data_IF_841480633095
#
_entry.id   IF_841480633095
#
_cell.length_a   1.000
_cell.length_b   1.000
_cell.length_c   1.000
_cell.angle_alpha   90.00
_cell.angle_beta   90.00
_cell.angle_gamma   90.00
#
_symmetry.space_group_name_H-M   'P 1'
#
loop_
_entity.id
_entity.type
_entity.pdbx_description
1 polymer ?
#
# COMPACT_ATOMS: atom_id res chain seq x y z
N UNK A 1 -26.12 21.46 24.41
CA UNK A 1 -25.84 20.33 23.00
C UNK A 1 -25.11 19.08 23.54
N UNK A 2 -25.95 17.98 23.38
CA UNK A 2 -24.97 16.42 23.89
C UNK A 2 -23.93 16.54 23.09
N UNK A 3 -22.67 15.61 23.28
CA UNK A 3 -21.84 15.99 22.26
C UNK A 3 -21.35 14.32 22.28
N UNK A 4 -22.41 14.04 21.05
CA UNK A 4 -22.57 12.58 20.69
C UNK A 4 -21.46 11.77 20.41
N UNK A 5 -20.28 12.43 19.95
CA UNK A 5 -19.05 12.04 19.37
C UNK A 5 -17.94 11.59 20.10
N UNK A 6 -17.63 12.73 21.48
CA UNK A 6 -16.65 12.61 22.05
C UNK A 6 -15.66 11.52 21.89
N UNK A 7 -16.49 10.52 22.62
CA UNK A 7 -15.35 9.33 22.26
C UNK A 7 -14.88 8.87 21.26
N UNK A 8 -15.67 8.50 20.18
CA UNK A 8 -15.47 8.64 19.08
C UNK A 8 -14.38 9.99 18.49
N UNK A 9 -14.40 11.06 18.83
CA UNK A 9 -13.64 12.11 17.97
C UNK A 9 -12.12 11.70 18.99
N UNK A 10 -12.00 11.17 19.87
CA UNK A 10 -10.89 10.72 20.89
C UNK A 10 -10.31 10.01 20.40
N UNK A 11 -10.67 8.80 19.85
CA UNK A 11 -10.01 7.40 19.29
C UNK A 11 -9.13 7.84 17.95
N UNK A 12 -10.37 8.75 16.89
CA UNK A 12 -10.06 8.80 15.85
C UNK A 12 -8.92 10.01 15.69
N UNK A 13 -9.09 11.14 16.35
CA UNK A 13 -7.67 12.01 17.11
C UNK A 13 -6.42 11.41 17.30
N UNK A 14 -6.61 9.90 17.86
CA UNK A 14 -5.06 9.80 18.10
C UNK A 14 -4.53 8.63 17.08
N UNK A 15 -5.45 8.27 16.34
CA UNK A 15 -4.91 7.23 14.90
C UNK A 15 -4.35 8.31 14.14
N UNK A 16 -5.45 9.28 13.99
CA UNK A 16 -4.98 10.24 12.77
C UNK A 16 -3.65 11.40 12.80
N UNK A 17 -3.57 11.43 14.60
CA UNK A 17 -2.02 12.01 14.80
C UNK A 17 -0.79 11.27 14.90
N UNK A 18 -1.08 10.14 15.21
CA UNK A 18 -0.70 8.99 14.63
C UNK A 18 0.34 8.91 13.40
N UNK A 19 -0.80 8.94 12.46
CA UNK A 19 -0.85 8.90 10.85
C UNK A 19 0.00 9.58 9.80
N UNK A 20 -0.83 11.50 10.88
CA UNK A 20 -0.24 12.55 10.14
C UNK A 20 0.99 12.59 9.78
N UNK A 21 1.56 12.12 10.65
CA UNK A 21 3.21 12.73 10.19
C UNK A 21 4.36 11.49 9.16
N UNK A 22 3.22 10.27 9.29
CA UNK A 22 3.23 9.40 7.91
C UNK A 22 3.33 9.84 6.68
N UNK A 23 1.90 10.47 6.63
CA UNK A 23 1.18 10.98 5.33
C UNK A 23 2.40 11.90 4.66
N UNK A 24 2.55 12.64 5.68
CA UNK A 24 3.16 13.95 5.71
C UNK A 24 4.64 13.64 4.71
N UNK A 25 5.52 12.67 5.30
CA UNK A 25 6.50 12.17 4.74
C UNK A 25 6.31 11.42 3.65
N UNK A 26 5.45 10.58 3.38
CA UNK A 26 5.03 9.87 2.41
C UNK A 26 5.02 11.11 0.64
N UNK A 27 3.98 12.42 1.52
CA UNK A 27 4.22 13.06 0.14
C UNK A 27 4.87 13.46 0.19
N UNK A 28 6.05 14.43 0.85
CA UNK A 28 7.25 15.20 0.77
C UNK A 28 7.87 13.86 0.66
N UNK A 29 8.11 12.55 -0.01
CA UNK A 29 9.07 11.58 -0.29
C UNK A 29 8.70 11.69 -2.48
N UNK A 30 7.34 12.19 -2.98
CA UNK A 30 7.47 11.81 -4.04
C UNK A 30 7.71 13.36 -4.62
N UNK A 31 8.58 12.45 -5.37
CA UNK A 31 8.93 12.91 -7.19
C UNK A 31 8.80 12.25 -8.42
N UNK A 32 8.01 12.44 -9.37
CA UNK A 32 7.63 11.94 -10.63
C UNK A 32 8.46 12.42 -11.39
N UNK A 33 9.59 13.33 -11.60
CA UNK A 33 11.24 13.52 -12.03
C UNK A 33 11.88 13.60 -11.54
N UNK A 34 12.97 13.50 -12.40
CA UNK A 34 14.04 13.26 -11.61
C UNK A 34 14.69 14.22 -10.71
N UNK A 35 15.22 14.13 -9.29
CA UNK A 35 15.60 12.90 -9.18
C UNK A 35 14.16 12.01 -8.38
N UNK A 36 14.23 11.02 -9.09
CA UNK A 36 12.79 10.17 -8.71
C UNK A 36 12.93 9.36 -7.52
N UNK A 37 11.45 9.77 -7.09
CA UNK A 37 11.34 9.38 -5.62
C UNK A 37 9.90 9.02 -5.15
N UNK A 38 9.57 8.07 -4.55
CA UNK A 38 8.29 7.57 -4.05
C UNK A 38 8.63 6.59 -2.94
N UNK A 39 7.59 6.26 -2.12
CA UNK A 39 7.27 4.98 -1.16
C UNK A 39 6.56 3.77 -2.42
N UNK A 40 7.14 2.73 -1.40
CA UNK A 40 6.86 1.13 -2.10
C UNK A 40 5.53 1.14 -2.48
N UNK A 41 4.58 1.40 -1.52
CA UNK A 41 3.29 1.93 -2.01
C UNK A 41 3.04 2.52 -3.27
N UNK A 42 3.38 3.49 -3.78
CA UNK A 42 2.61 4.23 -5.40
C UNK A 42 4.06 3.56 -5.92
N UNK A 43 4.90 3.06 -6.09
CA UNK A 43 4.92 2.28 -7.26
C UNK A 43 4.72 1.31 -7.38
N UNK A 44 4.15 0.37 -6.67
CA UNK A 44 3.00 -0.53 -7.01
C UNK A 44 1.98 0.07 -7.01
N UNK A 45 1.47 0.75 -7.64
CA UNK A 45 0.31 1.55 -8.14
C UNK A 45 -0.19 2.14 -9.57
N UNK A 46 -0.94 2.47 -9.81
CA UNK A 46 -0.89 3.28 -11.26
C UNK A 46 -0.54 4.47 -11.28
N UNK A 47 0.29 5.26 -12.13
CA UNK A 47 0.96 5.66 -12.43
C UNK A 47 0.40 7.43 -12.35
N UNK A 48 -0.54 6.94 -13.16
CA UNK A 48 -1.95 8.16 -13.34
C UNK A 48 -2.82 8.66 -12.49
N UNK A 49 -2.98 7.52 -11.32
CA UNK A 49 -3.47 7.83 -10.14
C UNK A 49 -2.54 8.56 -9.44
N UNK A 50 -1.29 8.00 -8.95
CA UNK A 50 0.00 8.73 -8.53
C UNK A 50 0.18 10.54 -8.78
N UNK A 51 -0.32 10.52 -10.18
CA UNK A 51 0.11 11.82 -10.68
C UNK A 51 -1.39 12.82 -10.46
N UNK A 52 -2.21 12.33 -10.16
CA UNK A 52 -3.16 13.18 -9.67
C UNK A 52 -3.59 12.94 -8.24
N UNK A 53 -3.23 12.60 -7.79
CA UNK A 53 -2.84 12.05 -6.20
C UNK A 53 -2.05 13.53 -5.77
N UNK A 54 -1.36 13.86 -6.43
CA UNK A 54 0.12 14.94 -6.50
C UNK A 54 -0.73 16.25 -6.61
N UNK A 55 -1.34 16.28 -8.28
CA UNK A 55 -2.04 17.53 -8.60
C UNK A 55 -3.42 18.00 -7.64
N UNK A 56 -4.29 17.27 -7.42
CA UNK A 56 -5.40 17.32 -6.65
C UNK A 56 -5.08 17.53 -4.82
N UNK A 57 -4.26 16.62 -4.20
CA UNK A 57 -4.27 17.18 -3.03
C UNK A 57 -4.55 15.87 -2.19
N UNK A 58 -5.07 14.77 -2.61
CA UNK A 58 -5.52 13.92 -2.48
C UNK A 58 -5.02 12.69 -1.25
N UNK A 59 -4.79 13.07 -0.32
CA UNK A 59 -3.34 12.73 0.71
C UNK A 59 -4.50 12.56 2.14
N UNK A 60 -5.85 12.71 1.85
CA UNK A 60 -6.45 12.71 3.40
C UNK A 60 -7.02 11.00 3.28
N UNK A 61 -6.37 10.19 4.09
CA UNK A 61 -7.20 9.19 4.51
C UNK A 61 -8.71 9.30 5.29
N UNK A 62 -9.12 10.13 5.41
CA UNK A 62 -10.61 10.32 5.69
C UNK A 62 -11.54 8.75 5.76
N UNK A 63 -11.68 7.54 6.08
CA UNK A 63 -12.13 6.13 6.36
C UNK A 63 -13.33 6.75 5.23
N UNK A 64 -13.37 6.45 3.68
CA UNK A 64 -14.67 6.25 3.30
C UNK A 64 -15.51 5.35 2.92
N UNK A 65 -15.01 4.49 3.54
CA UNK A 65 -15.71 2.95 3.74
C UNK A 65 -16.10 2.53 4.75
N UNK A 66 -16.48 1.45 5.89
CA UNK A 66 -16.16 -0.18 6.56
C UNK A 66 -15.01 -0.29 6.65
N UNK A 67 -14.21 -1.39 5.63
CA UNK A 67 -12.96 -1.75 5.09
C UNK A 67 -12.18 -0.84 5.91
N UNK A 68 -12.25 -0.01 5.36
CA UNK A 68 -10.72 1.54 5.75
C UNK A 68 -10.66 1.63 7.12
N UNK A 69 -12.03 1.70 7.49
CA UNK A 69 -12.00 2.15 8.93
C UNK A 69 -11.44 1.13 9.74
N UNK A 70 -11.62 -0.10 9.62
CA UNK A 70 -11.33 -1.64 9.89
C UNK A 70 -10.39 -1.82 9.82
N UNK A 71 -9.80 -1.50 8.90
CA UNK A 71 -7.99 -1.61 8.68
C UNK A 71 -6.89 -0.66 9.46
N UNK A 72 -7.71 0.44 9.52
CA UNK A 72 -7.03 1.88 10.23
C UNK A 72 -7.23 0.97 11.97
N UNK A 73 -8.14 0.73 12.05
CA UNK A 73 -8.10 0.32 13.54
C UNK A 73 -7.39 -1.08 13.66
N UNK A 74 -7.57 -2.15 13.40
CA UNK A 74 -6.65 -3.40 13.10
C UNK A 74 -5.01 -2.96 12.85
N UNK A 75 -4.49 -2.06 11.91
CA UNK A 75 -3.27 -1.82 11.82
C UNK A 75 -2.73 -1.12 13.18
N UNK A 76 -3.68 0.10 14.11
CA UNK A 76 -2.89 0.65 15.16
C UNK A 76 -3.28 0.08 16.18
N UNK A 77 -3.79 -1.01 16.40
CA UNK A 77 -4.22 -2.02 17.10
C UNK A 77 -2.86 -2.75 17.55
N UNK A 78 -2.22 -3.54 16.26
CA UNK A 78 -1.22 -4.25 16.73
C UNK A 78 -0.16 -3.64 16.67
N UNK A 79 0.02 -2.18 16.04
CA UNK A 79 1.12 -1.64 16.33
C UNK A 79 1.52 -1.80 17.64
N UNK A 80 0.61 -0.75 18.50
CA UNK A 80 0.35 -0.55 19.83
C UNK A 80 0.94 -1.93 20.49
N UNK A 81 -0.22 -3.33 19.86
CA UNK A 81 0.05 -4.32 21.02
C UNK A 81 1.78 -5.22 21.28
N UNK A 82 2.38 -4.64 19.79
CA UNK A 82 3.16 -5.16 19.59
C UNK A 82 4.80 -4.33 19.91
N UNK A 83 4.23 -3.27 19.74
CA UNK A 83 5.47 -2.15 20.20
C UNK A 83 5.45 -1.02 20.87
N UNK A 84 4.09 -0.96 21.52
CA UNK A 84 4.05 0.16 22.70
C UNK A 84 3.20 1.32 21.92
N UNK A 85 2.89 2.32 22.75
CA UNK A 85 2.18 3.51 22.30
C UNK A 85 3.38 4.90 22.61
N UNK A 86 3.72 5.93 22.10
CA UNK A 86 2.72 5.74 20.45
C UNK A 86 3.63 4.49 19.86
N UNK A 87 3.08 4.03 18.52
CA UNK A 87 3.83 3.25 18.00
C UNK A 87 5.24 3.80 17.29
N UNK A 88 6.68 3.25 16.95
CA UNK A 88 7.66 3.88 16.34
C UNK A 88 7.27 4.05 15.10
N UNK A 89 7.85 5.32 14.74
CA UNK A 89 7.72 5.56 13.00
C UNK A 89 8.94 4.48 12.21
N UNK A 90 8.07 3.95 11.87
CA UNK A 90 8.92 2.79 10.55
C UNK A 90 9.22 3.90 9.14
N UNK A 91 10.51 4.33 8.99
CA UNK A 91 10.66 4.87 7.72
C UNK A 91 12.41 4.78 7.33
N UNK A 92 12.51 3.96 6.12
CA UNK A 92 13.84 3.72 5.63
C UNK A 92 13.70 3.96 4.05
N UNK A 93 15.18 4.10 3.73
CA UNK A 93 15.02 4.90 2.00
C UNK A 93 16.53 3.72 1.87
N UNK A 94 16.51 3.72 0.44
CA UNK A 94 17.31 3.01 0.09
C UNK A 94 17.56 3.55 -1.98
N UNK A 95 18.52 3.76 -2.40
CA UNK A 95 18.60 4.16 -3.73
C UNK A 95 18.86 2.98 -4.63
N UNK A 96 17.84 2.71 -5.92
CA UNK A 96 17.99 1.57 -7.01
C UNK A 96 18.63 2.07 -7.97
N UNK A 97 19.20 1.49 -8.75
CA UNK A 97 19.52 1.37 -9.94
C UNK A 97 19.37 1.04 -11.12
N UNK A 98 18.46 1.08 -12.21
CA UNK A 98 18.69 0.52 -13.28
C UNK A 98 19.45 0.00 -14.25
N UNK A 99 19.43 -0.80 -14.99
CA UNK A 99 20.91 -1.20 -16.11
C UNK A 99 20.96 0.02 -16.99
N UNK A 100 20.25 0.81 -17.20
CA UNK A 100 20.51 2.45 -17.79
C UNK A 100 21.07 3.17 -16.95
N UNK A 101 21.13 3.38 -15.94
CA UNK A 101 22.10 3.83 -14.50
C UNK A 101 21.23 4.80 -14.36
N UNK A 102 19.87 4.62 -14.53
CA UNK A 102 18.63 5.48 -13.78
C UNK A 102 18.53 5.17 -11.83
N UNK A 103 18.70 6.36 -11.76
CA UNK A 103 18.52 6.26 -10.11
C UNK A 103 17.22 6.62 -9.17
N UNK A 104 17.10 5.66 -8.16
CA UNK A 104 15.45 6.01 -7.83
C UNK A 104 15.52 5.50 -6.69
N UNK A 105 15.05 7.08 -5.54
CA UNK A 105 15.11 7.08 -4.40
C UNK A 105 13.50 5.92 -3.87
N UNK A 106 13.53 5.06 -3.03
CA UNK A 106 12.61 4.07 -2.53
C UNK A 106 12.20 4.39 -0.92
N UNK A 107 11.06 4.92 -0.29
CA UNK A 107 11.15 4.94 0.74
C UNK A 107 9.94 3.60 1.17
N UNK A 108 10.47 2.73 2.38
CA UNK A 108 9.93 2.25 2.95
C UNK A 108 8.79 2.41 4.70
N UNK A 109 8.22 2.21 4.63
CA UNK A 109 6.99 2.63 5.87
C UNK A 109 6.42 1.14 6.32
N UNK A 110 7.31 0.06 6.69
CA UNK A 110 6.51 -1.09 6.82
C UNK A 110 5.53 -0.94 8.05
N UNK A 111 4.46 -1.92 8.74
CA UNK A 111 4.08 -1.35 9.55
C UNK A 111 4.21 -2.05 10.94
N UNK A 112 5.23 -3.14 10.91
CA UNK A 112 6.24 -3.30 12.15
C UNK A 112 6.86 -3.95 11.98
N UNK A 113 8.39 -3.69 12.72
CA UNK A 113 9.86 -4.02 12.25
C UNK A 113 10.24 -4.96 13.92
N UNK A 114 10.69 -6.03 13.73
CA UNK A 114 10.90 -6.75 15.16
C UNK A 114 12.60 -6.96 14.48
N UNK A 115 12.78 -8.03 15.38
CA UNK A 115 14.30 -8.07 15.21
C UNK A 115 15.00 -8.92 14.46
N UNK A 116 14.18 -9.78 13.44
CA UNK A 116 14.53 -10.61 12.34
C UNK A 116 13.54 -10.69 11.35
N UNK A 117 12.31 -9.49 11.63
CA UNK A 117 11.56 -9.69 10.33
C UNK A 117 10.88 -8.50 10.22
N UNK A 118 9.95 -8.24 9.46
CA UNK A 118 9.58 -7.28 8.78
C UNK A 118 7.86 -7.65 8.79
N UNK A 119 6.76 -7.13 9.01
CA UNK A 119 5.12 -7.51 9.39
C UNK A 119 4.56 -6.50 8.07
N UNK A 120 3.89 -7.10 7.61
CA UNK A 120 2.90 -6.16 6.77
C UNK A 120 1.97 -6.78 7.43
N UNK A 121 0.68 -5.62 7.41
CA UNK A 121 -0.29 -6.25 7.98
C UNK A 121 -1.48 -5.44 6.75
N UNK A 122 -2.73 -6.40 6.59
CA UNK A 122 -3.60 -6.11 5.52
C UNK A 122 -4.96 -6.70 6.21
N UNK A 123 -5.76 -5.68 6.19
CA UNK A 123 -7.10 -5.96 6.37
C UNK A 123 -8.09 -6.07 5.01
N UNK A 124 -9.00 -7.25 4.75
CA UNK A 124 -9.61 -7.35 3.08
C UNK A 124 -10.59 -8.10 3.55
N UNK A 125 -12.04 -7.89 3.09
CA UNK A 125 -13.23 -8.71 3.30
C UNK A 125 -13.43 -9.96 1.85
N UNK A 126 -12.06 -10.05 1.48
CA UNK A 126 -11.86 -11.45 0.58
C UNK A 126 -11.88 -12.51 1.39
N UNK A 127 -11.98 -13.82 0.90
CA UNK A 127 -11.80 -15.40 1.89
C UNK A 127 -10.08 -15.66 1.59
N UNK A 128 -10.06 -16.05 2.46
CA UNK A 128 -8.80 -16.88 2.80
C UNK A 128 -8.25 -17.21 1.60
N UNK A 129 -9.22 -18.04 0.63
CA UNK A 129 -8.77 -18.86 -0.39
C UNK A 129 -8.02 -18.06 -1.75
N UNK A 130 -8.56 -16.65 -1.58
CA UNK A 130 -8.34 -15.53 -2.71
C UNK A 130 -6.93 -14.39 -1.98
N UNK A 131 -6.38 -15.29 -0.87
CA UNK A 131 -5.18 -14.07 -0.19
C UNK A 131 -4.17 -15.20 -0.35
N UNK A 132 -2.52 -14.74 -0.48
CA UNK A 132 -2.34 -13.77 -0.76
C UNK A 132 -2.29 -12.96 -1.95
N UNK A 133 -3.05 -10.93 -1.90
CA UNK A 133 -2.91 -10.55 -3.20
C UNK A 133 -1.54 -10.16 -3.63
N UNK A 134 -0.79 -10.35 -4.74
CA UNK A 134 0.24 -9.95 -5.65
C UNK A 134 1.08 -8.98 -5.19
N UNK A 135 0.13 -7.48 -5.25
CA UNK A 135 0.66 -6.45 -5.07
C UNK A 135 1.18 -6.31 -3.27
N UNK A 136 0.21 -7.45 -2.48
CA UNK A 136 0.77 -7.23 -1.09
C UNK A 136 2.35 -7.76 -0.70
N UNK A 137 2.16 -9.06 -1.47
CA UNK A 137 3.60 -9.76 -1.88
C UNK A 137 4.93 -8.66 -2.00
N UNK A 138 4.76 -8.45 -2.76
CA UNK A 138 5.58 -7.12 -4.01
C UNK A 138 6.05 -6.03 -2.73
N UNK A 139 5.11 -5.61 -2.03
CA UNK A 139 4.92 -4.56 -1.11
C UNK A 139 6.14 -5.09 -0.07
N UNK A 140 5.80 -6.39 0.64
CA UNK A 140 6.65 -7.03 1.99
C UNK A 140 7.95 -7.27 1.23
N UNK A 141 7.88 -7.63 -0.21
CA UNK A 141 9.28 -7.82 -0.42
C UNK A 141 10.10 -6.93 -0.89
N UNK A 142 9.94 -5.89 -1.12
CA UNK A 142 10.25 -4.73 -1.68
C UNK A 142 10.98 -4.40 0.26
N UNK A 143 9.96 -4.13 1.33
CA UNK A 143 10.38 -4.04 2.93
C UNK A 143 11.87 -5.13 2.69
N UNK A 144 11.49 -6.00 2.86
CA UNK A 144 12.69 -7.29 3.12
C UNK A 144 13.66 -6.91 2.51
N UNK A 145 13.91 -6.14 0.84
CA UNK A 145 15.16 -5.62 0.60
C UNK A 145 15.95 -4.69 1.48
N UNK A 146 14.79 -4.06 1.29
CA UNK A 146 15.72 -2.56 1.70
C UNK A 146 15.83 -2.89 3.44
N UNK A 147 15.21 -3.81 4.03
CA UNK A 147 15.61 -3.81 5.60
C UNK A 147 16.50 -5.36 5.71
N UNK A 148 16.71 -6.06 4.94
CA UNK A 148 17.46 -7.15 5.05
C UNK A 148 16.89 -8.35 6.26
N UNK A 149 15.70 -8.02 5.80
CA UNK A 149 15.07 -8.96 6.69
C UNK A 149 13.97 -10.16 6.49
N UNK A 150 13.61 -11.22 6.97
CA UNK A 150 13.00 -11.87 6.92
C UNK A 150 11.28 -10.98 6.72
N UNK A 151 10.03 -11.74 6.09
CA UNK A 151 8.77 -11.00 5.79
C UNK A 151 7.93 -12.05 6.34
N UNK A 152 6.83 -11.56 7.05
CA UNK A 152 5.73 -11.79 7.35
C UNK A 152 4.52 -11.11 7.19
N UNK A 153 3.44 -11.65 5.85
CA UNK A 153 2.63 -10.99 5.44
C UNK A 153 1.38 -11.44 6.58
N UNK A 154 0.44 -10.71 7.46
CA UNK A 154 -0.66 -11.18 8.06
C UNK A 154 -2.07 -10.26 7.52
N UNK A 155 -2.91 -11.57 7.07
CA UNK A 155 -4.12 -11.16 6.84
C UNK A 155 -4.87 -11.10 7.91
N UNK A 156 -6.14 -10.22 8.61
CA UNK A 156 -7.48 -9.95 8.91
C UNK A 156 -8.37 -9.68 8.20
N UNK A 157 -9.15 -10.91 8.27
CA UNK A 157 -10.37 -11.07 7.33
C UNK A 157 -11.69 -11.16 8.19
N UNK A 158 -13.51 -11.46 7.57
CA UNK A 158 -14.26 -11.83 8.42
C UNK A 158 -14.36 -13.55 8.58
N UNK A 159 -13.33 -14.12 7.97
CA UNK A 159 -13.22 -15.31 8.14
C UNK A 159 -12.15 -16.01 8.49
N UNK A 160 -11.09 -14.79 9.53
CA UNK A 160 -10.19 -15.57 9.83
C UNK A 160 -9.29 -14.76 9.76
N UNK A 161 -7.97 -15.40 10.28
CA UNK A 161 -6.36 -14.97 10.35
C UNK A 161 -5.62 -15.86 9.14
N UNK A 162 -4.86 -15.47 8.01
CA UNK A 162 -3.60 -15.93 7.68
C UNK A 162 -2.46 -14.74 7.52
N UNK A 163 -1.26 -15.99 7.76
CA UNK A 163 -0.29 -15.69 8.18
C UNK A 163 0.83 -16.70 6.99
N UNK A 164 1.61 -15.38 6.30
CA UNK A 164 2.74 -15.96 5.53
C UNK A 164 3.88 -15.36 5.97
N UNK A 165 4.92 -16.07 6.08
CA UNK A 165 6.37 -16.18 6.23
C UNK A 165 7.15 -16.51 5.16
N UNK A 166 8.07 -15.28 4.62
CA UNK A 166 8.87 -15.19 3.66
C UNK A 166 10.46 -15.54 4.55
N UNK A 167 11.40 -16.29 3.95
CA UNK A 167 12.49 -15.90 4.37
C UNK A 167 13.09 -14.90 3.77
N UNK A 168 14.18 -14.44 4.27
CA UNK A 168 14.97 -13.26 3.58
C UNK A 168 15.49 -13.41 1.97
N UNK A 169 16.18 -14.70 1.71
CA UNK A 169 16.07 -15.44 0.40
C UNK A 169 14.75 -15.16 -0.43
N UNK A 170 13.68 -14.73 -0.49
CA UNK A 170 12.77 -14.45 -0.89
C UNK A 170 12.31 -13.12 -1.52
N UNK A 171 13.22 -12.15 -0.56
CA UNK A 171 13.16 -10.83 -0.97
C UNK A 171 13.30 -10.64 -2.48
N UNK A 172 12.84 -9.45 -2.96
CA UNK A 172 13.34 -8.95 -4.21
C UNK A 172 14.36 -8.61 -4.70
N UNK A 173 15.21 -8.69 -5.34
CA UNK A 173 16.46 -7.97 -5.86
C UNK A 173 16.64 -6.72 -6.27
N UNK A 174 17.92 -6.21 -5.87
CA UNK A 174 17.81 -5.02 -6.11
C UNK A 174 17.63 -4.78 -7.66
N UNK A 175 17.92 -5.63 -8.94
CA UNK A 175 17.63 -5.61 -10.08
C UNK A 175 15.75 -5.48 -10.30
N UNK A 176 15.36 -6.25 -9.76
CA UNK A 176 13.90 -6.71 -9.58
C UNK A 176 12.93 -5.22 -9.34
N UNK A 177 13.58 -4.76 -7.82
CA UNK A 177 12.99 -3.34 -7.52
C UNK A 177 13.34 -2.04 -8.57
N UNK A 178 14.53 -1.99 -9.23
CA UNK A 178 14.62 -1.26 -10.14
C UNK A 178 14.18 -1.11 -10.96
N UNK A 179 13.45 -2.51 -11.83
CA UNK A 179 12.58 -2.55 -13.00
C UNK A 179 11.26 -2.68 -12.65
N UNK A 180 10.81 -2.49 -10.86
CA UNK A 180 9.68 -1.98 -10.89
C UNK A 180 9.31 -0.78 -10.96
N UNK A 181 10.50 -0.04 -10.32
CA UNK A 181 10.34 1.62 -10.27
C UNK A 181 10.66 1.94 -11.42
N UNK A 182 11.45 1.45 -12.64
CA UNK A 182 11.34 2.05 -14.03
C UNK A 182 9.92 2.03 -14.94
N UNK A 183 9.67 0.94 -14.58
CA UNK A 183 8.03 0.42 -14.81
C UNK A 183 7.56 1.84 -14.36
N UNK A 184 7.29 1.90 -13.38
CA UNK A 184 6.15 3.38 -12.49
C UNK A 184 7.07 4.52 -13.69
N UNK A 185 8.22 4.71 -12.96
CA UNK A 185 8.45 6.17 -13.09
C UNK A 185 8.57 6.42 -14.91
N UNK A 186 9.71 5.83 -15.83
CA UNK A 186 9.55 5.69 -16.68
C UNK A 186 8.87 5.16 -17.89
N UNK A 187 8.20 4.06 -17.84
CA UNK A 187 7.03 4.11 -18.53
C UNK A 187 6.23 3.78 -17.95
N UNK A 188 5.70 4.58 -16.88
CA UNK A 188 4.59 5.50 -16.40
C UNK A 188 3.08 4.26 -16.46
N UNK A 189 3.50 3.41 -16.19
CA UNK A 189 2.36 2.27 -16.65
C UNK A 189 1.52 2.20 -15.63
N UNK A 190 0.15 2.30 -16.74
CA UNK A 190 -1.72 2.86 -16.28
C UNK A 190 -2.12 2.08 -16.53
N UNK A 191 -3.44 1.19 -16.10
CA UNK A 191 -3.34 0.94 -14.44
C UNK A 191 -1.91 0.19 -14.73
N UNK A 192 -1.34 -0.12 -13.17
CA UNK A 192 -0.52 -1.16 -12.97
C UNK A 192 -1.74 -2.48 -12.68
N UNK A 193 -2.46 -2.60 -12.68
CA UNK A 193 -3.82 -3.58 -12.63
C UNK A 193 -5.08 -3.35 -12.84
N UNK A 194 -5.61 -4.55 -13.83
CA UNK A 194 -6.82 -3.28 -14.41
C UNK A 194 -7.85 -3.01 -13.04
N UNK A 195 -7.91 -4.33 -11.79
CA UNK A 195 -8.89 -3.76 -10.84
C UNK A 195 -8.61 -2.45 -10.50
N UNK A 196 -7.58 -1.38 -10.52
CA UNK A 196 -7.14 -0.27 -9.72
C UNK A 196 -8.29 0.89 -10.79
N UNK A 197 -8.81 0.58 -11.28
CA UNK A 197 -9.47 1.00 -12.42
C UNK A 197 -11.10 1.13 -11.96
N UNK A 198 -11.49 -0.18 -10.76
CA UNK A 198 -12.73 -0.31 -10.18
C UNK A 198 -12.88 0.79 -9.12
N UNK A 199 -12.17 0.79 -8.72
CA UNK A 199 -11.68 1.77 -7.13
C UNK A 199 -11.02 2.64 -6.89
N UNK A 200 -10.53 3.49 -8.18
CA UNK A 200 -10.10 4.47 -8.63
C UNK A 200 -10.90 5.73 -7.85
N UNK A 201 -10.38 6.86 -7.28
CA UNK A 201 -11.67 7.91 -7.52
C UNK A 201 -11.56 9.15 -8.61
N UNK A 202 -10.63 8.75 -9.22
CA UNK A 202 -10.42 9.40 -10.59
C UNK A 202 -10.91 8.96 -11.71
N UNK A 203 -11.39 8.00 -11.48
CA UNK A 203 -12.17 7.14 -12.83
C UNK A 203 -13.14 8.09 -13.81
N UNK A 204 -13.99 8.78 -13.30
CA UNK A 204 -14.38 9.36 -14.07
C UNK A 204 -14.24 10.85 -14.58
N UNK A 205 -12.67 11.27 -14.70
CA UNK A 205 -11.84 12.25 -14.92
C UNK A 205 -10.64 11.55 -15.73
N UNK A 206 -10.45 10.25 -15.61
CA UNK A 206 -9.19 9.59 -16.20
C UNK A 206 -9.40 9.41 -17.25
N UNK A 207 -8.18 9.51 -18.43
CA UNK A 207 -8.39 9.03 -19.89
C UNK A 207 -8.22 7.32 -20.00
N UNK A 208 -7.74 7.20 -19.16
CA UNK A 208 -6.77 5.55 -18.92
C UNK A 208 -7.58 4.83 -18.47
N UNK A 209 -8.87 5.29 -17.71
CA UNK A 209 -9.82 4.71 -17.00
C UNK A 209 -10.51 3.16 -17.85
N UNK A 210 -9.79 2.12 -17.58
CA UNK A 210 -10.08 1.15 -18.07
C UNK A 210 -11.52 0.65 -17.98
N UNK A 211 -12.59 0.36 -18.74
CA UNK A 211 -13.78 0.00 -19.15
C UNK A 211 -13.78 -1.11 -19.21
N UNK A 212 -14.27 -2.45 -18.57
CA UNK A 212 -14.75 -3.58 -19.03
C UNK A 212 -15.56 -3.26 -20.31
N UNK A 213 -15.16 -4.30 -21.19
CA UNK A 213 -16.04 -4.24 -22.68
C UNK A 213 -17.47 -5.21 -21.95
N UNK A 214 -18.48 -5.11 -22.72
CA UNK A 214 -19.63 -5.80 -22.25
C UNK A 214 -19.43 -7.34 -22.01
N UNK A 215 -18.64 -7.31 -23.31
CA UNK A 215 -18.15 -9.50 -23.16
C UNK A 215 -17.58 -9.80 -21.83
N UNK A 216 -16.67 -8.70 -21.25
CA UNK A 216 -15.99 -9.07 -20.09
C UNK A 216 -16.83 -9.11 -18.90
N UNK A 217 -18.06 -8.37 -18.89
CA UNK A 217 -18.55 -8.30 -17.77
C UNK A 217 -19.96 -9.85 -17.57
N UNK A 218 -20.03 -10.22 -19.13
CA UNK A 218 -20.88 -11.56 -19.20
C UNK A 218 -19.76 -12.59 -18.96
N UNK A 219 -18.61 -13.00 -19.03
CA UNK A 219 -17.38 -13.97 -18.50
C UNK A 219 -17.67 -13.93 -17.10
N UNK A 220 -16.91 -12.38 -16.48
CA UNK A 220 -17.20 -12.45 -14.72
C UNK A 220 -18.41 -12.73 -14.14
N UNK A 221 -19.92 -12.96 -15.01
CA UNK A 221 -20.66 -13.03 -14.37
C UNK A 221 -20.90 -14.60 -13.50
N UNK A 222 -20.46 -15.69 -15.00
CA UNK A 222 -20.29 -17.04 -15.35
C UNK A 222 -19.52 -17.37 -14.11
N UNK A 223 -18.60 -16.96 -13.91
CA UNK A 223 -17.58 -17.39 -13.02
C UNK A 223 -17.81 -16.91 -11.29
N UNK A 224 -18.55 -15.94 -11.01
CA UNK A 224 -19.69 -16.15 -9.76
C UNK A 224 -20.24 -16.50 -9.50
N UNK A 225 -20.69 -17.54 -10.26
CA UNK A 225 -22.40 -18.56 -10.13
C UNK A 225 -21.70 -19.90 -10.33
N UNK A 226 -20.50 -20.45 -10.35
CA UNK A 226 -20.13 -21.85 -10.07
C UNK A 226 -18.84 -21.89 -8.78
#
# INVERSE_FOLDING_TARGET
>A
MRDENKVWSMILDKIYEAQKEIIDKIVSSISLEEPYSAPVTTILHCYTRALFDKKYGLYKPIPTNINMLLGLLFDFTIKVALQGYPPPDHYYVKEFVDGGGVKYKIHAGPDVVLDDEVVELKYTSMPLDKIPLEHHELQLKIYMNILGKNGRLVYLTPYGVREIYYSAEEALSDEEVAKIAREFFIEKKSPRYEWECQYCLYKSLCPLAWKKTEEEKEVSAEQEES
#
